data_IF_079882092270
#
_entry.id   IF_079882092270
#
_cell.length_a   1.000
_cell.length_b   1.000
_cell.length_c   1.000
_cell.angle_alpha   90.00
_cell.angle_beta   90.00
_cell.angle_gamma   90.00
#
_symmetry.space_group_name_H-M   'P 1'
#
loop_
_entity.id
_entity.type
_entity.pdbx_description
1 polymer ?
#
# COMPACT_ATOMS: atom_id res chain seq x y z
N UNK A 1 -43.02 40.53 -22.10
CA UNK A 1 -42.36 39.34 -22.13
C UNK A 1 -40.81 39.90 -21.65
N UNK A 2 -40.24 39.75 -20.27
CA UNK A 2 -39.14 40.02 -20.72
C UNK A 2 -38.16 38.88 -19.72
N UNK A 3 -37.61 38.48 -20.69
CA UNK A 3 -36.39 37.43 -20.24
C UNK A 3 -35.59 37.70 -19.81
N UNK A 4 -34.91 37.11 -18.47
CA UNK A 4 -33.84 37.78 -17.21
C UNK A 4 -32.96 36.80 -17.75
N UNK A 5 -31.88 36.95 -18.39
CA UNK A 5 -30.52 35.94 -18.54
C UNK A 5 -30.22 35.79 -17.30
N UNK A 6 -30.00 34.98 -16.64
CA UNK A 6 -29.40 34.09 -15.38
C UNK A 6 -27.99 34.22 -15.59
N UNK A 7 -27.14 35.20 -15.31
CA UNK A 7 -25.62 34.71 -16.18
C UNK A 7 -25.18 33.89 -14.63
N UNK A 8 -24.42 32.58 -15.01
CA UNK A 8 -24.32 31.81 -13.98
C UNK A 8 -22.83 32.05 -13.84
N UNK A 9 -22.26 32.54 -12.75
CA UNK A 9 -21.13 32.58 -12.63
C UNK A 9 -20.19 31.50 -12.20
N UNK A 10 -19.72 30.64 -12.84
CA UNK A 10 -18.71 29.44 -12.24
C UNK A 10 -18.41 29.96 -11.69
N UNK A 11 -17.55 29.35 -10.33
CA UNK A 11 -16.26 30.02 -9.82
C UNK A 11 -15.40 28.97 -10.34
N UNK A 12 -14.27 29.60 -10.83
CA UNK A 12 -12.73 29.11 -11.37
C UNK A 12 -11.85 28.77 -10.20
N UNK A 13 -12.37 27.79 -9.55
CA UNK A 13 -11.25 27.21 -8.70
C UNK A 13 -9.92 27.21 -9.30
N UNK A 14 -9.01 27.94 -8.99
CA UNK A 14 -7.64 28.43 -9.39
C UNK A 14 -6.94 27.08 -8.10
N UNK A 15 -6.72 25.86 -8.93
CA UNK A 15 -5.80 24.65 -8.04
C UNK A 15 -4.40 25.40 -8.13
N UNK A 16 -4.13 25.34 -7.04
CA UNK A 16 -2.85 25.52 -6.69
C UNK A 16 -2.06 24.89 -7.14
N UNK A 17 -1.34 24.79 -8.07
CA UNK A 17 -0.61 23.60 -9.12
C UNK A 17 0.81 23.36 -7.45
N UNK A 18 0.87 22.50 -7.22
CA UNK A 18 2.03 21.90 -5.98
C UNK A 18 3.18 21.77 -7.45
N UNK A 19 3.76 22.62 -7.66
CA UNK A 19 4.31 22.30 -9.33
C UNK A 19 6.24 22.41 -8.77
N UNK A 20 6.62 21.11 -7.81
CA UNK A 20 7.92 21.27 -7.10
C UNK A 20 7.83 19.88 -6.63
N UNK A 21 7.19 19.18 -5.70
CA UNK A 21 7.05 18.02 -4.89
C UNK A 21 6.69 17.01 -5.92
N UNK A 22 6.05 17.17 -6.88
CA UNK A 22 5.51 15.72 -7.40
C UNK A 22 6.03 15.51 -8.82
N UNK A 23 6.38 14.31 -9.14
CA UNK A 23 6.80 14.50 -10.73
C UNK A 23 5.54 14.53 -11.71
N UNK A 24 5.80 14.86 -13.19
CA UNK A 24 4.58 15.05 -13.84
C UNK A 24 3.63 13.86 -14.04
N UNK A 25 3.89 12.53 -13.87
CA UNK A 25 3.74 11.34 -13.80
C UNK A 25 3.17 11.12 -12.73
N UNK A 26 2.94 11.76 -11.62
CA UNK A 26 2.48 11.35 -10.02
C UNK A 26 1.10 10.75 -10.04
N UNK A 27 0.18 11.60 -10.40
CA UNK A 27 -1.23 11.15 -10.47
C UNK A 27 -1.34 10.15 -11.74
N UNK A 28 -0.52 9.84 -12.18
CA UNK A 28 -1.05 8.81 -13.13
C UNK A 28 -0.73 7.26 -11.96
N UNK A 29 -0.15 7.69 -11.17
CA UNK A 29 0.22 6.34 -10.14
C UNK A 29 -0.45 6.52 -8.55
N UNK A 30 -0.81 7.25 -8.44
CA UNK A 30 -0.93 7.73 -6.94
C UNK A 30 -2.17 8.67 -6.93
N UNK A 31 -3.51 8.41 -5.89
CA UNK A 31 -4.50 9.49 -5.82
C UNK A 31 -3.80 11.02 -4.76
N UNK A 32 -4.89 11.92 -5.23
CA UNK A 32 -5.24 13.22 -4.30
C UNK A 32 -6.50 12.41 -3.23
N UNK A 33 -5.63 12.96 -2.06
CA UNK A 33 -7.36 12.39 -1.34
C UNK A 33 -7.50 13.67 -0.44
N UNK A 34 -9.21 13.36 -0.72
CA UNK A 34 -9.67 14.88 0.39
C UNK A 34 -10.23 14.45 1.44
N UNK A 35 -11.04 15.04 2.41
CA UNK A 35 -11.65 14.34 3.43
C UNK A 35 -13.27 13.39 3.30
N UNK A 36 -13.48 14.22 1.48
CA UNK A 36 -14.98 13.52 0.55
C UNK A 36 -14.51 11.93 0.33
N UNK A 37 -13.36 11.80 -0.25
CA UNK A 37 -12.46 10.46 -0.65
C UNK A 37 -11.87 9.66 -0.33
N UNK A 38 -11.14 10.39 1.10
CA UNK A 38 -10.61 9.27 1.51
C UNK A 38 -11.16 7.96 2.33
N UNK A 39 -12.07 7.73 2.60
CA UNK A 39 -13.17 7.03 3.35
C UNK A 39 -13.21 5.76 2.36
N UNK A 40 -14.10 6.51 1.07
CA UNK A 40 -14.49 5.81 -0.10
C UNK A 40 -13.03 4.81 -0.54
N UNK A 41 -12.30 5.36 -0.59
CA UNK A 41 -10.74 5.06 -1.02
C UNK A 41 -10.09 3.66 -0.72
N UNK A 42 -9.97 3.88 1.08
CA UNK A 42 -9.73 3.20 1.79
C UNK A 42 -10.29 1.88 1.56
N UNK A 43 -12.13 1.98 1.73
CA UNK A 43 -12.50 0.87 1.59
C UNK A 43 -12.71 0.29 0.77
N UNK A 44 -13.16 0.89 -0.64
CA UNK A 44 -13.26 -0.04 -1.95
C UNK A 44 -11.97 -0.90 -2.29
N UNK A 45 -10.43 -0.34 -1.99
CA UNK A 45 -9.17 -0.83 -2.14
C UNK A 45 -9.19 -2.17 -1.36
N UNK A 46 -9.16 -1.79 -0.05
CA UNK A 46 -9.28 -3.11 0.68
C UNK A 46 -9.99 -4.22 1.13
N UNK A 47 -11.41 -3.81 0.58
CA UNK A 47 -12.54 -4.58 -0.08
C UNK A 47 -12.08 -5.45 -0.77
N UNK A 48 -11.57 -4.69 -2.10
CA UNK A 48 -10.76 -5.42 -3.40
C UNK A 48 -9.66 -6.11 -3.20
N UNK A 49 -9.36 -6.21 -1.54
CA UNK A 49 -7.86 -7.04 -0.89
C UNK A 49 -6.60 -6.67 -1.32
N UNK A 50 -6.27 -5.00 -1.73
CA UNK A 50 -5.35 -4.46 -2.16
C UNK A 50 -4.93 -4.15 -0.87
N UNK A 51 -3.66 -3.70 -1.05
CA UNK A 51 -2.98 -2.74 0.28
C UNK A 51 -3.17 -1.43 0.03
N UNK A 52 -3.23 -0.40 0.32
CA UNK A 52 -3.49 1.02 0.71
C UNK A 52 -2.35 1.36 1.09
N UNK A 53 -1.77 2.23 0.83
CA UNK A 53 -0.31 3.38 1.36
C UNK A 53 -1.03 4.55 0.68
N UNK A 54 -0.99 5.52 2.09
CA UNK A 54 -1.50 6.90 2.04
C UNK A 54 -0.04 7.36 2.83
N UNK A 55 0.44 9.15 2.47
CA UNK A 55 1.14 9.95 2.99
C UNK A 55 0.55 10.59 3.18
N UNK A 56 0.64 11.49 4.50
CA UNK A 56 0.37 13.17 4.61
C UNK A 56 1.78 13.70 4.65
N UNK A 57 1.33 14.79 3.82
CA UNK A 57 2.73 15.34 3.83
C UNK A 57 3.47 16.76 4.45
N UNK A 58 4.91 16.72 3.88
CA UNK A 58 5.29 17.86 4.40
C UNK A 58 6.59 17.48 3.57
N UNK A 59 7.17 17.00 2.98
CA UNK A 59 8.51 16.71 1.91
C UNK A 59 8.66 14.67 1.91
N UNK A 60 8.79 13.80 1.27
CA UNK A 60 9.04 12.46 1.49
C UNK A 60 9.63 11.99 -0.07
N UNK A 61 10.95 12.68 -0.45
CA UNK A 61 11.99 12.20 -2.10
C UNK A 61 11.22 10.82 -2.55
N UNK A 62 11.85 9.65 -1.20
CA UNK A 62 11.62 8.34 -2.03
C UNK A 62 10.24 7.51 -2.12
N UNK A 63 9.26 8.92 -1.50
CA UNK A 63 7.68 8.29 -1.98
C UNK A 63 7.61 7.88 -3.44
N UNK A 64 7.92 9.15 -3.81
CA UNK A 64 7.90 9.20 -5.57
C UNK A 64 8.37 8.11 -6.53
N UNK A 65 9.70 7.70 -5.83
CA UNK A 65 10.56 6.50 -6.37
C UNK A 65 9.37 4.97 -6.11
N UNK A 66 8.72 4.83 -5.04
CA UNK A 66 8.14 3.95 -4.62
C UNK A 66 6.90 3.94 -5.20
N UNK A 67 6.15 4.80 -5.39
CA UNK A 67 4.80 5.05 -6.38
C UNK A 67 5.45 5.00 -7.78
N UNK A 68 6.54 4.76 -8.17
CA UNK A 68 6.84 4.76 -9.95
C UNK A 68 7.19 3.72 -10.04
N UNK A 69 7.73 2.75 -8.58
CA UNK A 69 8.33 1.49 -9.09
C UNK A 69 6.58 0.53 -8.77
N UNK A 70 5.62 1.07 -8.08
CA UNK A 70 4.78 -0.20 -7.74
C UNK A 70 3.14 0.81 -7.98
N UNK A 71 2.91 1.60 -8.31
CA UNK A 71 1.84 2.65 -8.59
C UNK A 71 1.04 1.58 -9.86
N UNK A 72 1.40 0.93 -10.25
CA UNK A 72 0.78 0.12 -11.47
C UNK A 72 0.57 -1.19 -11.35
N UNK A 73 1.16 -1.92 -9.71
CA UNK A 73 1.01 -3.03 -9.51
C UNK A 73 -0.27 -3.36 -8.48
N UNK A 74 -1.09 -4.28 -9.14
CA UNK A 74 -2.44 -4.76 -9.32
C UNK A 74 -3.01 -4.37 -7.66
N UNK A 75 -2.05 -5.50 -6.91
CA UNK A 75 -2.01 -5.51 -5.08
C UNK A 75 -2.03 -4.01 -4.37
N UNK A 76 -1.40 -3.17 -4.94
CA UNK A 76 -1.11 -1.57 -4.50
C UNK A 76 -2.18 -0.69 -5.03
N UNK A 77 -2.54 0.58 -3.79
CA UNK A 77 -2.48 1.62 -4.21
C UNK A 77 -1.97 2.87 -3.33
N UNK A 78 -1.54 3.82 -3.93
CA UNK A 78 -1.33 4.52 -3.45
C UNK A 78 -1.92 5.98 -3.33
N UNK A 79 -2.14 6.92 -2.19
CA UNK A 79 -2.79 7.68 -1.42
C UNK A 79 -1.76 9.14 -1.25
N UNK A 80 -2.16 10.09 -1.50
CA UNK A 80 -1.72 11.47 -1.27
C UNK A 80 -2.30 12.33 -0.43
N UNK A 81 -2.42 12.93 0.73
CA UNK A 81 -3.04 13.57 1.81
C UNK A 81 -1.84 15.31 1.28
N UNK A 82 -2.34 16.24 1.08
CA UNK A 82 -1.70 17.54 1.47
C UNK A 82 -2.44 18.25 2.24
N UNK A 83 -2.05 17.94 3.26
CA UNK A 83 -2.60 18.72 4.43
C UNK A 83 -3.12 20.56 4.78
N UNK A 84 -2.10 20.82 3.48
CA UNK A 84 -2.33 22.40 2.94
C UNK A 84 -3.73 22.88 2.80
N UNK A 85 -4.01 21.79 1.60
CA UNK A 85 -5.29 21.64 0.72
C UNK A 85 -6.58 21.02 1.74
N UNK A 86 -6.42 19.85 2.03
CA UNK A 86 -7.33 18.78 2.65
C UNK A 86 -7.45 18.47 4.52
N UNK A 87 -7.67 18.49 5.04
CA UNK A 87 -7.25 18.24 6.54
C UNK A 87 -7.91 16.81 7.10
N UNK A 88 -7.56 15.83 6.19
CA UNK A 88 -8.00 13.88 6.48
C UNK A 88 -6.99 13.72 7.32
N UNK A 89 -8.06 13.72 8.62
CA UNK A 89 -7.08 13.61 9.78
C UNK A 89 -7.92 12.33 10.66
N UNK A 90 -9.19 12.06 10.44
CA UNK A 90 -9.42 10.48 10.47
C UNK A 90 -10.08 10.24 8.97
N UNK A 91 -10.10 8.81 9.36
CA UNK A 91 -10.09 7.72 8.26
C UNK A 91 -11.12 6.88 8.95
N UNK A 92 -12.32 6.43 8.28
CA UNK A 92 -13.44 5.51 8.61
C UNK A 92 -13.61 5.67 10.39
N UNK A 93 -13.12 6.89 11.08
CA UNK A 93 -13.62 7.18 12.04
C UNK A 93 -12.23 6.97 13.21
N UNK A 94 -11.31 6.45 12.64
CA UNK A 94 -9.92 6.71 13.22
C UNK A 94 -9.07 7.71 12.92
N UNK A 95 -8.85 8.27 14.39
CA UNK A 95 -7.42 9.28 14.01
C UNK A 95 -6.36 9.49 13.15
N UNK A 96 -5.91 9.71 12.52
CA UNK A 96 -4.58 9.20 11.55
C UNK A 96 -3.54 10.25 12.03
N UNK A 97 -3.40 10.74 13.20
CA UNK A 97 -2.25 11.47 13.59
C UNK A 97 -1.29 12.40 12.88
N UNK A 98 -1.58 12.89 11.64
CA UNK A 98 -0.69 12.95 10.59
C UNK A 98 0.31 14.02 11.72
N UNK A 99 2.11 13.75 11.35
CA UNK A 99 2.90 14.38 12.45
C UNK A 99 3.29 14.12 13.40
N UNK A 100 2.38 13.61 14.15
CA UNK A 100 2.52 12.82 15.35
C UNK A 100 4.32 11.97 15.79
N UNK A 101 4.09 11.11 14.90
CA UNK A 101 6.12 10.36 14.57
C UNK A 101 6.88 11.39 13.89
N UNK A 102 6.65 12.29 13.24
CA UNK A 102 7.29 13.14 12.05
C UNK A 102 6.78 13.01 11.13
N UNK A 103 7.56 13.88 9.84
CA UNK A 103 7.00 13.79 8.82
C UNK A 103 8.40 12.94 7.56
N UNK A 104 7.42 12.33 6.86
CA UNK A 104 6.47 12.59 6.25
C UNK A 104 5.42 11.57 6.96
N UNK A 105 4.31 11.70 7.05
CA UNK A 105 3.30 10.41 7.89
C UNK A 105 3.06 9.82 6.80
N UNK A 106 3.14 7.98 7.00
CA UNK A 106 3.02 6.90 6.01
C UNK A 106 2.31 6.22 6.71
N UNK A 107 0.87 5.82 6.13
CA UNK A 107 0.31 4.75 6.72
C UNK A 107 -0.19 3.28 5.69
N UNK A 108 -0.52 2.13 5.82
CA UNK A 108 -1.36 1.10 5.28
C UNK A 108 -2.19 0.54 5.72
N UNK A 109 -3.37 0.33 4.99
CA UNK A 109 -4.50 -0.48 5.21
C UNK A 109 -4.52 -1.62 4.37
N UNK A 110 -5.16 -2.23 4.98
CA UNK A 110 -5.34 -4.01 4.15
C UNK A 110 -6.21 -4.81 5.16
N UNK A 111 -6.70 -5.66 5.01
CA UNK A 111 -7.84 -7.13 5.59
C UNK A 111 -7.09 -6.96 6.20
N UNK A 112 -5.86 -7.26 6.87
CA UNK A 112 -5.16 -7.09 8.42
C UNK A 112 -5.27 -5.94 9.35
N UNK A 113 -5.02 -4.97 8.91
CA UNK A 113 -4.83 -3.64 9.15
C UNK A 113 -6.83 -2.86 9.30
N UNK A 114 -7.47 -3.34 9.06
CA UNK A 114 -8.64 -2.81 8.61
C UNK A 114 -9.15 -1.41 8.06
N UNK A 115 -9.63 -0.97 8.33
CA UNK A 115 -10.31 0.46 7.20
C UNK A 115 -9.41 1.39 8.38
N UNK A 116 -9.09 1.51 9.79
CA UNK A 116 -8.18 2.02 10.11
C UNK A 116 -6.82 2.47 10.26
N UNK A 117 -6.06 0.93 9.05
CA UNK A 117 -4.84 1.61 8.76
C UNK A 117 -3.86 1.02 9.93
N UNK A 118 -2.81 0.94 9.32
CA UNK A 118 -1.44 1.34 10.42
C UNK A 118 -0.39 2.25 10.79
N UNK A 119 -0.13 2.57 11.42
CA UNK A 119 1.49 3.56 11.37
C UNK A 119 2.51 2.67 10.65
N UNK A 120 3.14 3.42 9.83
CA UNK A 120 4.78 2.82 9.57
C UNK A 120 5.37 2.85 11.14
N UNK A 121 5.84 1.06 11.31
CA UNK A 121 6.64 1.43 12.60
C UNK A 121 8.21 1.78 12.61
N UNK A 122 8.64 2.98 13.24
CA UNK A 122 9.55 3.04 12.91
C UNK A 122 10.42 2.46 13.24
N UNK A 123 11.75 2.61 12.78
CA UNK A 123 12.94 1.41 12.78
C UNK A 123 13.89 2.00 13.30
N UNK A 124 14.08 3.09 13.45
CA UNK A 124 15.45 3.79 14.21
C UNK A 124 14.88 5.17 14.69
N UNK A 125 15.98 5.85 15.78
CA UNK A 125 16.47 6.77 15.93
C UNK A 125 15.76 8.07 15.14
N UNK A 126 16.23 8.33 13.51
CA UNK A 126 16.38 8.90 12.90
C UNK A 126 15.48 9.89 12.80
N UNK A 127 15.60 11.25 11.81
CA UNK A 127 14.05 11.88 11.67
C UNK A 127 13.26 11.54 10.84
N UNK A 128 12.13 11.11 10.89
CA UNK A 128 10.94 10.34 9.12
C UNK A 128 11.40 10.27 7.74
N UNK A 129 11.78 11.83 7.75
CA UNK A 129 12.51 12.17 6.21
C UNK A 129 13.73 11.46 5.81
N UNK A 130 14.60 10.71 6.71
CA UNK A 130 16.09 10.50 6.32
C UNK A 130 15.80 9.28 6.65
N UNK A 131 14.36 8.54 7.32
CA UNK A 131 14.68 6.98 7.51
C UNK A 131 13.53 6.32 6.19
N UNK A 132 13.07 7.39 6.13
CA UNK A 132 12.17 6.88 4.93
C UNK A 132 12.39 7.84 3.59
N UNK A 133 13.82 8.20 3.69
CA UNK A 133 15.08 9.34 2.64
C UNK A 133 15.39 8.40 1.50
N UNK A 134 15.99 8.84 0.55
CA UNK A 134 16.23 8.11 -0.66
C UNK A 134 18.06 7.39 -0.29
N UNK A 135 18.51 7.31 1.08
CA UNK A 135 19.39 7.20 2.06
C UNK A 135 19.20 5.64 2.06
N UNK A 136 17.91 4.85 2.19
CA UNK A 136 17.71 4.20 2.89
C UNK A 136 16.30 2.83 2.87
N UNK A 137 16.65 1.70 2.45
CA UNK A 137 15.81 0.86 1.61
C UNK A 137 14.36 0.76 2.35
N UNK A 138 14.00 0.87 3.43
CA UNK A 138 13.33 0.81 4.42
C UNK A 138 11.48 1.48 3.32
N UNK A 139 11.64 2.17 2.70
CA UNK A 139 10.04 2.87 2.08
C UNK A 139 9.86 1.58 1.60
N UNK A 140 10.56 1.10 0.44
CA UNK A 140 9.88 0.31 -0.17
C UNK A 140 10.34 -1.12 0.49
N UNK A 141 10.81 -2.02 1.50
CA UNK A 141 11.37 -3.13 2.11
C UNK A 141 9.65 -2.91 2.76
N UNK A 142 9.08 -2.08 3.50
CA UNK A 142 7.67 -2.09 4.08
C UNK A 142 6.51 -2.00 2.57
N UNK A 143 6.80 -1.41 1.62
CA UNK A 143 5.80 -1.76 0.78
C UNK A 143 5.84 -3.62 0.54
N UNK A 144 6.68 -3.95 0.56
CA UNK A 144 7.21 -5.40 0.16
C UNK A 144 6.97 -5.95 1.21
N UNK A 145 6.98 -5.53 2.43
CA UNK A 145 6.07 -5.94 3.49
C UNK A 145 4.60 -6.56 3.68
N UNK A 146 4.31 -5.24 3.47
CA UNK A 146 2.74 -5.22 3.60
C UNK A 146 2.17 -5.36 2.12
N UNK A 147 2.26 -5.58 1.45
CA UNK A 147 1.85 -5.63 0.35
C UNK A 147 2.61 -6.80 -0.34
N UNK A 148 1.70 -7.79 -1.32
CA UNK A 148 1.65 -8.96 -2.06
C UNK A 148 2.20 -8.39 -3.28
N UNK A 149 3.40 -7.94 -3.49
CA UNK A 149 3.84 -8.10 -4.94
C UNK A 149 4.08 -8.49 -5.54
N UNK A 150 4.78 -9.94 -5.60
CA UNK A 150 4.28 -11.30 -6.27
C UNK A 150 3.46 -11.95 -6.62
N UNK A 151 3.19 -12.04 -7.83
CA UNK A 151 2.09 -12.39 -8.56
C UNK A 151 2.61 -14.47 -8.73
N UNK A 152 2.33 -14.90 -8.16
CA UNK A 152 3.06 -16.38 -8.52
C UNK A 152 2.46 -17.20 -9.46
N UNK A 153 1.43 -16.57 -10.04
CA UNK A 153 1.08 -17.16 -11.76
C UNK A 153 1.57 -16.14 -12.99
N UNK A 154 2.04 -15.08 -12.59
CA UNK A 154 2.37 -14.41 -13.63
C UNK A 154 3.61 -14.47 -14.27
N UNK A 155 4.04 -14.53 -15.51
CA UNK A 155 4.80 -15.63 -16.38
C UNK A 155 6.40 -14.86 -16.43
N UNK A 156 6.41 -13.51 -16.09
CA UNK A 156 7.63 -12.79 -15.96
C UNK A 156 8.14 -12.56 -14.49
N UNK A 157 7.19 -12.97 -13.93
CA UNK A 157 7.63 -13.13 -12.42
C UNK A 157 8.04 -11.35 -11.26
N UNK A 158 7.67 -10.36 -12.19
CA UNK A 158 7.85 -9.15 -12.01
C UNK A 158 7.40 -8.61 -10.68
N UNK A 159 8.19 -7.74 -9.62
CA UNK A 159 7.85 -8.17 -8.53
C UNK A 159 8.13 -8.79 -7.36
N UNK A 160 8.30 -10.20 -7.76
CA UNK A 160 8.97 -11.39 -6.84
C UNK A 160 10.44 -11.06 -6.26
N UNK A 161 11.16 -11.08 -5.21
CA UNK A 161 12.20 -11.59 -4.82
C UNK A 161 12.71 -12.69 -5.19
N UNK A 162 14.15 -12.90 -5.36
CA UNK A 162 14.92 -14.44 -5.85
C UNK A 162 13.99 -15.09 -4.44
N UNK A 163 14.13 -14.95 -3.56
CA UNK A 163 13.89 -16.29 -2.44
C UNK A 163 12.16 -16.59 -2.95
N UNK A 164 11.24 -15.46 -3.53
CA UNK A 164 9.82 -15.80 -3.94
C UNK A 164 9.72 -16.40 -5.05
N UNK A 165 11.15 -15.87 -5.94
CA UNK A 165 11.19 -17.09 -7.42
C UNK A 165 11.35 -18.40 -7.26
N UNK A 166 12.70 -18.94 -6.38
CA UNK A 166 12.78 -19.65 -5.64
C UNK A 166 11.59 -20.46 -5.32
N UNK A 167 10.86 -20.33 -4.58
CA UNK A 167 9.61 -21.26 -4.02
C UNK A 167 8.79 -21.42 -4.77
N UNK A 168 8.28 -20.11 -5.60
CA UNK A 168 7.49 -20.53 -6.88
C UNK A 168 7.70 -21.95 -7.72
N UNK A 169 8.97 -21.80 -8.16
CA UNK A 169 9.72 -23.04 -9.01
C UNK A 169 9.17 -24.46 -8.46
N UNK A 170 9.64 -24.46 -7.17
CA UNK A 170 9.72 -25.49 -6.31
C UNK A 170 8.33 -26.06 -6.25
N UNK A 171 7.12 -25.11 -5.66
CA UNK A 171 5.38 -25.43 -5.62
C UNK A 171 5.23 -25.23 -6.74
N UNK A 172 4.92 -24.77 -7.82
CA UNK A 172 4.37 -24.66 -8.76
C UNK A 172 4.53 -25.99 -9.83
N UNK A 173 3.30 -26.36 -9.97
CA UNK A 173 3.07 -27.80 -10.52
C UNK A 173 2.78 -28.76 -9.43
N UNK A 174 3.05 -28.62 -8.72
CA UNK A 174 2.57 -29.88 -7.31
C UNK A 174 0.75 -29.93 -7.25
N UNK A 175 1.01 -31.08 -7.02
CA UNK A 175 -0.29 -31.23 -6.94
C UNK A 175 -1.64 -30.67 -5.60
N UNK A 176 -2.71 -30.22 -5.47
CA UNK A 176 -3.76 -29.90 -5.34
C UNK A 176 -3.88 -29.43 -3.91
N UNK A 177 -3.62 -31.55 -3.25
CA UNK A 177 -3.34 -31.15 -1.89
C UNK A 177 -2.00 -31.12 -1.21
N UNK A 178 -1.38 -31.26 -1.81
CA UNK A 178 0.11 -30.56 -0.90
C UNK A 178 0.19 -29.30 -1.26
N UNK A 179 -0.05 -28.43 -2.04
CA UNK A 179 -0.56 -27.17 -1.64
C UNK A 179 -1.54 -26.81 -0.51
N UNK A 180 -2.64 -27.66 -0.68
CA UNK A 180 -3.31 -26.90 0.08
C UNK A 180 -3.06 -27.49 2.08
N UNK A 181 -2.33 -28.39 2.00
CA UNK A 181 -1.73 -29.02 3.10
C UNK A 181 -0.41 -28.19 3.75
N UNK A 182 0.16 -27.39 2.38
CA UNK A 182 1.07 -26.55 2.79
C UNK A 182 0.95 -25.12 3.22
N UNK A 183 -0.61 -25.00 2.28
CA UNK A 183 -1.56 -23.82 3.48
C UNK A 183 -1.66 -23.60 4.34
N UNK A 184 -2.35 -24.51 5.16
CA UNK A 184 -2.89 -25.14 6.01
C UNK A 184 -1.46 -25.36 7.33
N UNK A 185 -0.76 -25.85 7.27
CA UNK A 185 0.63 -25.61 7.87
C UNK A 185 1.16 -24.15 8.24
N UNK A 186 1.40 -22.93 6.78
CA UNK A 186 2.05 -21.91 6.69
C UNK A 186 0.72 -21.32 8.15
N UNK A 187 -0.46 -21.21 7.44
CA UNK A 187 -2.03 -20.64 8.22
C UNK A 187 -1.58 -20.76 9.96
N UNK A 188 -1.46 -22.60 9.82
CA UNK A 188 -0.99 -22.70 11.44
C UNK A 188 -0.16 -22.28 11.72
N UNK A 189 1.27 -22.13 11.86
CA UNK A 189 2.29 -21.55 11.80
C UNK A 189 1.86 -19.96 12.33
N UNK A 190 1.23 -18.93 11.80
CA UNK A 190 1.14 -17.72 11.57
C UNK A 190 -0.39 -17.57 13.30
N UNK A 191 -1.37 -18.76 13.07
CA UNK A 191 -2.06 -18.30 13.93
C UNK A 191 -1.62 -18.95 15.59
N UNK A 192 -0.52 -19.71 15.11
CA UNK A 192 0.16 -20.18 17.01
C UNK A 192 1.28 -19.93 17.46
N UNK A 193 2.40 -18.99 16.42
CA UNK A 193 3.74 -18.94 16.53
C UNK A 193 3.97 -17.62 16.12
N UNK A 194 2.75 -17.00 15.48
CA UNK A 194 3.33 -15.68 14.69
C UNK A 194 4.18 -14.54 15.56
N UNK A 195 3.27 -14.71 16.64
CA UNK A 195 3.74 -13.02 17.69
C UNK A 195 5.10 -13.72 18.71
N UNK A 196 5.62 -14.93 18.52
CA UNK A 196 6.97 -15.12 18.91
C UNK A 196 7.93 -14.85 17.67
N UNK A 197 7.87 -15.43 16.76
CA UNK A 197 8.34 -15.12 15.49
C UNK A 197 9.56 -14.18 15.12
N UNK A 198 10.35 -14.30 14.85
CA UNK A 198 11.43 -12.90 14.61
C UNK A 198 10.72 -12.26 13.17
N UNK A 199 11.01 -10.97 13.03
CA UNK A 199 10.18 -10.45 12.06
C UNK A 199 10.26 -10.85 10.10
N UNK A 200 12.12 -11.13 10.26
CA UNK A 200 12.28 -11.75 8.62
C UNK A 200 11.58 -13.48 8.61
N UNK A 201 11.32 -14.03 9.83
CA UNK A 201 10.87 -15.08 9.52
C UNK A 201 9.38 -15.21 9.40
N UNK A 202 8.91 -13.91 10.36
CA UNK A 202 7.20 -14.05 10.39
C UNK A 202 7.06 -13.33 8.63
N UNK A 203 7.57 -12.23 8.47
CA UNK A 203 7.70 -11.97 6.97
C UNK A 203 7.52 -12.93 5.94
N UNK A 204 8.42 -13.86 5.93
CA UNK A 204 8.89 -14.69 5.07
C UNK A 204 7.68 -16.16 4.97
N UNK A 205 7.22 -16.29 6.07
CA UNK A 205 5.86 -17.24 6.52
C UNK A 205 4.59 -16.54 5.74
N UNK A 206 4.14 -15.34 6.36
CA UNK A 206 3.03 -14.51 5.44
C UNK A 206 3.22 -14.67 3.86
N UNK A 207 4.86 -13.94 3.53
CA UNK A 207 4.84 -14.30 1.79
C UNK A 207 4.77 -15.70 1.56
N UNK A 208 5.37 -17.04 1.97
CA UNK A 208 4.86 -18.26 1.27
C UNK A 208 3.58 -18.63 1.41
N UNK A 209 2.67 -18.42 2.66
CA UNK A 209 1.30 -18.38 2.46
C UNK A 209 0.29 -18.01 1.28
N UNK A 210 0.22 -16.44 1.27
CA UNK A 210 0.10 -16.00 -0.09
C UNK A 210 0.52 -16.34 -1.61
N UNK A 211 1.85 -17.04 -1.55
CA UNK A 211 2.05 -17.74 -3.34
C UNK A 211 1.75 -18.95 -3.20
N UNK A 212 1.97 -19.87 -1.75
CA UNK A 212 0.45 -21.09 -1.95
C UNK A 212 -0.58 -20.78 -2.33
N UNK A 213 -1.52 -19.52 -1.68
CA UNK A 213 -2.68 -19.13 -1.76
C UNK A 213 -3.12 -19.22 -3.38
N UNK A 214 -2.09 -18.70 -3.98
CA UNK A 214 -2.39 -18.23 -5.10
C UNK A 214 -1.79 -19.15 -6.12
N UNK A 215 -0.59 -20.02 -6.19
CA UNK A 215 -0.91 -21.25 -6.81
C UNK A 215 -1.99 -22.37 -6.50
N UNK A 216 -2.59 -21.93 -5.15
CA UNK A 216 -4.02 -23.41 -5.27
C UNK A 216 -5.06 -23.05 -6.08
N UNK A 217 -5.08 -21.55 -6.35
CA UNK A 217 -6.27 -21.09 -7.13
C UNK A 217 -6.29 -21.55 -8.79
N UNK A 218 -4.85 -21.76 -9.00
CA UNK A 218 -5.11 -21.58 -11.04
C UNK A 218 -5.55 -23.17 -10.84
N UNK A 219 -4.90 -24.51 -9.76
CA UNK A 219 -5.01 -25.30 -10.14
C UNK A 219 -6.38 -25.67 -9.67
N UNK A 220 -6.92 -25.29 -9.77
CA UNK A 220 -8.98 -25.41 -9.62
C UNK A 220 -9.07 -25.25 -11.08
N UNK A 221 -8.82 -24.14 -12.12
CA UNK A 221 -9.14 -23.91 -12.66
C UNK A 221 -8.99 -24.75 -13.85
#
# INVERSE_FOLDING_TARGET
MAMSSKLSILPLILGVASAGIYPDNHWDLATELSADTADSFVKENVDAGKTVFIRWIASAPSWNSVVAEFGKHPDVVFGDVALSKNQVRTIHGESQNPGAGGWPTVRYFNKETGYGGKSYPKKTSQAMCDELGPKESYLREWVEEFASLCDANATDKKGCSDQQVKFIEKWSGKPSEELKSQLQRLQGMLSKDGSSMKADTLKWVKQRAKLIEQLSQKTEL
#
